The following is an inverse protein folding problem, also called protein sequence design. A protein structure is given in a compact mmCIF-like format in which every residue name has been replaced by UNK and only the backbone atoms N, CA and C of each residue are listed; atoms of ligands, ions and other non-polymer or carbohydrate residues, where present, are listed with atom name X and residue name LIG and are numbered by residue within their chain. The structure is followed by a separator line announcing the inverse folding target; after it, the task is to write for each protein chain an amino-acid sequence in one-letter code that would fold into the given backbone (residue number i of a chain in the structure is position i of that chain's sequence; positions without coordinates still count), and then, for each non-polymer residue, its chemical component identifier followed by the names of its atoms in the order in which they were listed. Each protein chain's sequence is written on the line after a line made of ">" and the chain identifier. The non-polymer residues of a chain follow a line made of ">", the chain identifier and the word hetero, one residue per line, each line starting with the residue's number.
data_IF_566553920397
#
_entry.id   IF_566553920397
#
_cell.length_a   1.000
_cell.length_b   1.000
_cell.length_c   1.000
_cell.angle_alpha   90.00
_cell.angle_beta   90.00
_cell.angle_gamma   90.00
#
_symmetry.space_group_name_H-M   'P 1'
#
loop_
_entity.id
_entity.type
_entity.pdbx_description
1 polymer ?
#
# COMPACT_ATOMS: atom_id res chain seq x y z
N UNK A 1 19.25 -41.97 -14.15
CA UNK A 1 19.34 -40.95 -14.23
C UNK A 1 20.54 -40.13 -14.31
N UNK A 2 21.34 -40.05 -14.94
CA UNK A 2 23.04 -39.09 -15.12
C UNK A 2 22.51 -38.00 -14.54
N UNK A 3 23.97 -37.80 -13.98
CA UNK A 3 23.81 -36.44 -12.98
C UNK A 3 23.52 -34.80 -13.83
N UNK A 4 23.75 -35.17 -14.82
CA UNK A 4 23.23 -33.57 -15.60
C UNK A 4 21.62 -33.69 -15.67
N UNK A 5 21.18 -34.87 -16.08
CA UNK A 5 19.37 -34.81 -15.86
C UNK A 5 19.00 -34.49 -14.26
N UNK A 6 19.38 -34.96 -13.54
CA UNK A 6 19.38 -34.37 -11.80
C UNK A 6 19.13 -33.17 -11.96
N UNK A 7 20.79 -32.44 -12.03
CA UNK A 7 20.75 -31.52 -12.17
C UNK A 7 20.12 -30.03 -13.05
N UNK A 8 19.86 -30.72 -14.05
CA UNK A 8 18.47 -29.99 -15.40
C UNK A 8 16.98 -30.17 -14.32
N UNK A 9 16.54 -31.03 -13.42
CA UNK A 9 15.30 -31.32 -13.08
C UNK A 9 15.39 -30.76 -11.57
N UNK A 10 16.68 -30.25 -11.03
CA UNK A 10 16.70 -29.20 -10.21
C UNK A 10 16.64 -28.11 -10.33
N UNK A 11 16.77 -27.31 -11.02
CA UNK A 11 16.71 -26.17 -11.89
C UNK A 11 15.63 -25.87 -12.03
N UNK A 12 14.93 -26.77 -12.80
CA UNK A 12 13.39 -26.84 -13.38
C UNK A 12 12.44 -26.41 -11.98
N UNK A 13 12.98 -27.12 -10.87
CA UNK A 13 11.74 -27.26 -9.89
C UNK A 13 11.99 -25.95 -9.28
N UNK A 14 13.21 -25.73 -8.70
CA UNK A 14 13.82 -24.32 -8.25
C UNK A 14 13.37 -23.17 -8.72
N UNK A 15 13.03 -23.38 -10.04
CA UNK A 15 12.72 -22.22 -10.71
C UNK A 15 11.01 -22.13 -10.70
N UNK A 16 10.29 -23.24 -10.61
CA UNK A 16 9.03 -23.58 -10.93
C UNK A 16 8.50 -23.04 -8.67
N UNK A 17 9.07 -23.18 -8.24
CA UNK A 17 9.48 -22.87 -6.78
C UNK A 17 9.27 -20.94 -6.35
N UNK A 18 10.62 -20.74 -7.43
CA UNK A 18 10.79 -19.34 -6.87
C UNK A 18 9.52 -18.55 -8.20
N UNK A 19 8.87 -19.08 -9.09
CA UNK A 19 8.14 -18.40 -9.82
C UNK A 19 7.09 -18.36 -9.20
N UNK A 20 6.44 -19.50 -8.54
CA UNK A 20 5.13 -19.59 -7.85
C UNK A 20 5.38 -18.68 -6.75
N UNK A 21 6.77 -18.49 -5.82
CA UNK A 21 6.72 -17.25 -4.57
C UNK A 21 6.50 -15.84 -5.46
N UNK A 22 7.21 -15.77 -6.05
CA UNK A 22 7.18 -14.54 -6.66
C UNK A 22 5.68 -14.08 -6.91
N UNK A 23 4.76 -14.86 -8.00
CA UNK A 23 3.69 -14.92 -7.96
C UNK A 23 2.68 -14.33 -6.96
N UNK A 24 3.10 -15.27 -5.58
CA UNK A 24 2.35 -15.12 -4.41
C UNK A 24 2.39 -13.67 -4.18
N UNK A 25 3.68 -13.05 -3.97
CA UNK A 25 4.36 -12.41 -3.13
C UNK A 25 3.79 -11.00 -3.91
N UNK A 26 3.21 -11.08 -5.83
CA UNK A 26 3.08 -9.65 -6.01
C UNK A 26 1.01 -9.82 -6.45
N UNK A 27 0.48 -10.67 -5.76
CA UNK A 27 -0.62 -11.12 -5.35
C UNK A 27 -1.27 -11.01 -4.63
N UNK A 28 -0.61 -11.42 -2.94
CA UNK A 28 -1.18 -11.52 -1.91
C UNK A 28 -0.91 -10.33 -0.90
N UNK A 29 -1.36 -9.88 0.20
CA UNK A 29 -0.82 -9.11 1.05
C UNK A 29 -0.57 -10.04 2.25
N UNK A 30 -0.15 -9.23 3.19
CA UNK A 30 -0.16 -10.14 4.50
C UNK A 30 -0.07 -8.73 5.78
N UNK A 31 -0.99 -9.12 6.28
CA UNK A 31 -1.64 -8.05 7.94
C UNK A 31 -0.42 -8.86 8.77
N UNK A 32 0.74 -7.90 9.36
CA UNK A 32 1.29 -8.03 10.76
C UNK A 32 0.83 -7.53 11.71
N UNK A 33 0.68 -7.47 12.93
CA UNK A 33 0.36 -7.16 14.28
C UNK A 33 1.83 -6.90 14.72
N UNK A 34 1.89 -5.88 15.47
CA UNK A 34 2.82 -4.96 16.66
C UNK A 34 1.71 -4.39 17.62
N UNK A 35 2.71 -4.58 18.94
CA UNK A 35 2.53 -4.11 20.04
C UNK A 35 3.13 -3.21 20.43
N UNK A 36 2.86 -1.90 20.25
CA UNK A 36 3.82 -0.01 21.07
C UNK A 36 3.39 0.08 22.27
N UNK A 37 3.85 -0.45 23.46
CA UNK A 37 3.86 0.46 24.75
C UNK A 37 4.68 1.40 24.70
N UNK A 38 3.86 2.64 25.40
CA UNK A 38 4.61 3.95 25.51
C UNK A 38 3.92 4.37 27.11
N UNK A 39 4.86 5.21 27.55
CA UNK A 39 4.57 5.88 28.91
C UNK A 39 3.48 7.13 28.02
N UNK A 40 4.02 7.58 27.24
CA UNK A 40 3.16 8.79 26.09
C UNK A 40 1.68 8.66 26.16
N UNK A 41 1.54 7.58 25.90
CA UNK A 41 0.00 6.96 25.58
C UNK A 41 -0.85 6.78 27.13
N UNK A 42 -0.17 6.87 28.61
CA UNK A 42 -1.07 6.64 29.06
C UNK A 42 -2.46 7.39 29.86
N UNK A 43 -2.29 8.46 29.08
CA UNK A 43 -3.71 9.27 29.43
C UNK A 43 -4.96 8.89 28.62
N UNK A 44 -4.53 7.46 27.32
CA UNK A 44 -6.10 7.21 26.76
C UNK A 44 -6.63 5.91 27.77
N UNK A 45 -7.68 6.04 27.79
CA UNK A 45 -8.96 4.86 28.39
C UNK A 45 -8.50 3.60 28.14
N UNK A 46 -8.19 3.48 26.44
CA UNK A 46 -7.88 2.03 26.16
C UNK A 46 -6.93 2.27 24.99
N UNK A 47 -6.68 1.06 24.72
CA UNK A 47 -5.82 0.67 23.59
C UNK A 47 -6.24 1.19 22.37
N UNK A 48 -5.54 1.73 21.49
CA UNK A 48 -6.10 2.54 20.21
C UNK A 48 -5.23 0.88 19.26
N UNK A 49 -6.35 1.04 18.23
CA UNK A 49 -5.66 -0.04 17.33
C UNK A 49 -5.80 1.30 15.60
N UNK A 50 -4.13 0.75 14.99
CA UNK A 50 -4.02 1.92 14.39
C UNK A 50 -3.59 0.86 13.01
N UNK A 51 -3.63 1.36 11.92
CA UNK A 51 -3.28 0.74 10.65
C UNK A 51 -2.38 1.80 10.21
N UNK A 52 -1.26 1.06 9.90
CA UNK A 52 -0.32 1.50 9.10
C UNK A 52 -0.17 0.65 7.46
N UNK A 53 -0.12 1.59 6.41
CA UNK A 53 -0.21 1.50 4.91
C UNK A 53 0.81 2.29 4.39
N UNK A 54 1.17 1.80 3.53
CA UNK A 54 2.75 2.14 2.20
C UNK A 54 2.67 1.48 1.35
N UNK A 55 3.37 2.27 0.62
CA UNK A 55 3.89 1.62 -0.86
C UNK A 55 3.01 0.31 -1.63
N UNK A 56 1.76 1.05 -2.10
CA UNK A 56 0.94 0.38 -2.68
C UNK A 56 1.15 -0.11 -4.41
N UNK A 57 2.20 0.89 -4.64
CA UNK A 57 2.55 1.15 -5.68
C UNK A 57 1.53 1.18 -6.67
N UNK A 58 0.50 1.53 -6.87
CA UNK A 58 -1.09 1.35 -8.01
C UNK A 58 -1.24 -0.11 -8.07
N UNK A 59 -0.60 -1.12 -7.00
CA UNK A 59 -0.69 -2.41 -6.95
C UNK A 59 -2.60 -2.55 -6.34
N UNK A 60 -3.43 -3.51 -7.24
CA UNK A 60 -4.60 -4.07 -7.13
C UNK A 60 -4.29 -5.41 -6.69
N UNK A 61 -5.51 -5.48 -5.35
CA UNK A 61 -5.23 -7.23 -4.82
C UNK A 61 -7.08 -7.17 -5.17
N UNK A 62 -7.22 -8.17 -5.88
CA UNK A 62 -8.57 -8.66 -6.49
C UNK A 62 -9.31 -7.60 -6.97
N UNK A 63 -10.48 -7.62 -7.04
CA UNK A 63 -11.33 -6.42 -7.67
C UNK A 63 -11.24 -5.54 -6.68
N UNK A 64 -10.96 -4.08 -7.16
CA UNK A 64 -10.91 -3.10 -6.54
C UNK A 64 -10.69 -2.55 -5.55
N UNK A 65 -9.01 -3.76 -5.10
CA UNK A 65 -8.93 -3.67 -3.60
C UNK A 65 -9.62 -4.30 -2.36
N UNK A 66 -10.42 -5.07 -2.66
CA UNK A 66 -11.74 -5.00 -2.05
C UNK A 66 -11.23 -5.94 -1.06
N UNK A 67 -10.25 -7.08 -1.55
CA UNK A 67 -10.11 -7.99 -0.17
C UNK A 67 -8.83 -7.36 0.99
N UNK A 68 -8.20 -6.44 0.55
CA UNK A 68 -7.31 -5.00 1.11
C UNK A 68 -7.87 -4.57 2.19
N UNK A 69 -9.27 -3.91 1.58
CA UNK A 69 -10.57 -2.71 2.46
C UNK A 69 -10.87 -3.91 3.49
N UNK A 70 -11.40 -4.99 3.14
CA UNK A 70 -12.16 -6.16 4.29
C UNK A 70 -11.21 -6.50 5.28
N UNK A 71 -9.66 -6.52 4.98
CA UNK A 71 -8.69 -7.38 5.90
C UNK A 71 -8.48 -5.46 6.68
N UNK A 72 -8.91 -4.40 6.56
CA UNK A 72 -8.71 -3.08 6.61
C UNK A 72 -9.59 -3.12 8.07
N UNK A 73 -11.03 -3.69 7.43
CA UNK A 73 -12.17 -3.31 7.89
C UNK A 73 -12.42 -4.17 9.52
N UNK A 74 -11.83 -5.13 9.16
CA UNK A 74 -11.81 -6.12 10.32
C UNK A 74 -11.21 -6.03 11.24
N UNK A 75 -9.69 -4.80 11.30
CA UNK A 75 -8.80 -4.84 12.24
C UNK A 75 -9.62 -3.76 13.29
N UNK A 76 -11.12 -2.85 12.49
CA UNK A 76 -11.48 -2.20 13.18
C UNK A 76 -10.99 -1.08 13.84
N UNK A 77 -10.09 0.09 13.14
CA UNK A 77 -9.10 0.73 13.16
C UNK A 77 -9.57 2.36 13.68
N UNK A 78 -9.04 2.79 15.08
CA UNK A 78 -9.13 4.26 15.38
C UNK A 78 -8.62 5.33 14.62
N UNK A 79 -7.69 4.59 13.74
CA UNK A 79 -6.70 5.52 13.07
C UNK A 79 -6.45 4.74 11.71
N UNK A 80 -6.19 5.48 10.62
CA UNK A 80 -5.06 4.83 9.33
C UNK A 80 -4.33 5.70 9.26
N UNK A 81 -2.86 5.38 9.10
CA UNK A 81 -2.00 6.22 8.23
C UNK A 81 -1.60 5.61 7.17
N UNK A 82 -1.46 6.79 6.46
CA UNK A 82 -0.65 6.15 5.04
C UNK A 82 0.84 7.06 5.20
N UNK A 83 1.79 5.56 5.00
CA UNK A 83 2.99 6.27 4.79
C UNK A 83 3.46 6.77 3.08
N UNK A 84 2.89 6.95 2.82
CA UNK A 84 2.87 7.07 0.89
C UNK A 84 3.26 6.54 0.04
N UNK A 85 4.24 6.82 -0.87
CA UNK A 85 3.77 5.74 -2.16
C UNK A 85 3.16 4.70 -2.67
N UNK A 86 1.64 5.27 -2.29
CA UNK A 86 0.37 4.67 -2.87
C UNK A 86 0.72 4.99 -4.58
N UNK A 87 0.86 5.53 -5.35
CA UNK A 87 0.96 5.71 -6.49
C UNK A 87 2.38 5.30 -7.24
N UNK A 88 2.68 5.47 -8.64
CA UNK A 88 4.01 4.94 -9.26
C UNK A 88 3.95 6.11 -9.57
N UNK A 89 5.28 6.70 -9.33
CA UNK A 89 5.77 8.35 -10.08
C UNK A 89 6.63 7.86 -11.16
N UNK A 90 5.95 7.50 -12.26
CA UNK A 90 6.58 7.03 -13.61
C UNK A 90 5.69 8.32 -14.86
N UNK A 91 6.46 8.56 -15.66
CA UNK A 91 5.98 9.36 -16.88
C UNK A 91 4.09 9.11 -17.21
N UNK A 92 3.69 7.61 -17.72
CA UNK A 92 2.93 8.17 -17.78
C UNK A 92 1.92 6.77 -17.01
N UNK A 93 2.49 7.15 -15.46
CA UNK A 93 1.45 6.72 -14.42
C UNK A 93 0.24 7.30 -14.36
N UNK A 94 -1.29 6.65 -14.33
CA UNK A 94 -2.05 7.50 -13.78
C UNK A 94 -2.31 7.01 -12.14
N UNK A 95 -2.42 8.29 -11.15
CA UNK A 95 -2.90 8.25 -9.57
C UNK A 95 -4.49 7.28 -9.39
N UNK A 96 -5.35 7.10 -10.73
CA UNK A 96 -6.51 7.02 -9.86
C UNK A 96 -6.90 5.56 -9.29
N UNK A 97 -5.88 4.44 -9.46
CA UNK A 97 -6.09 3.62 -8.51
C UNK A 97 -5.64 3.81 -7.52
N UNK A 98 -4.76 4.76 -6.80
CA UNK A 98 -4.12 5.14 -5.04
C UNK A 98 -5.46 6.33 -5.23
N UNK A 99 -6.41 6.64 -5.58
CA UNK A 99 -7.37 7.84 -5.58
C UNK A 99 -8.45 6.57 -5.09
N UNK A 100 -9.03 5.39 -6.38
CA UNK A 100 -9.71 4.90 -5.88
C UNK A 100 -9.80 4.00 -4.62
N UNK A 101 -8.39 3.32 -4.71
CA UNK A 101 -8.46 2.92 -2.96
C UNK A 101 -8.38 3.81 -1.74
N UNK A 102 -7.82 5.10 -1.68
CA UNK A 102 -7.70 6.07 -0.85
C UNK A 102 -9.29 6.31 -0.51
N UNK A 103 -9.82 6.74 -1.64
CA UNK A 103 -11.25 7.03 -1.25
C UNK A 103 -12.13 6.33 -0.20
N UNK A 104 -11.94 5.33 -0.18
CA UNK A 104 -13.08 4.18 0.35
C UNK A 104 -12.35 4.36 2.58
N UNK A 105 -11.18 4.88 2.56
CA UNK A 105 -10.27 4.49 3.72
C UNK A 105 -11.49 5.67 4.88
N UNK A 106 -11.42 6.80 4.39
CA UNK A 106 -12.14 7.88 5.51
C UNK A 106 -13.48 6.99 6.30
N UNK A 107 -14.28 6.10 5.43
CA UNK A 107 -15.51 5.40 5.51
C UNK A 107 -15.29 4.35 6.92
N UNK A 108 -14.26 3.69 6.53
CA UNK A 108 -13.45 2.88 7.99
C UNK A 108 -13.42 3.84 9.18
N UNK A 109 -12.36 4.77 9.07
CA UNK A 109 -11.57 5.51 10.02
C UNK A 109 -10.90 6.59 9.79
N UNK A 110 -10.38 7.90 10.56
CA UNK A 110 -10.03 9.05 10.05
C UNK A 110 -8.75 8.48 9.15
N UNK A 111 -8.37 8.91 8.24
CA UNK A 111 -6.94 9.14 7.87
C UNK A 111 -6.03 10.45 7.52
N UNK A 112 -4.67 9.75 7.73
CA UNK A 112 -3.59 10.81 8.35
C UNK A 112 -2.36 10.34 6.75
N UNK A 113 -2.48 10.63 5.94
CA UNK A 113 -1.70 10.88 4.78
C UNK A 113 -0.40 11.36 4.70
N UNK A 114 0.41 10.50 4.91
CA UNK A 114 2.00 11.60 4.34
C UNK A 114 2.50 10.87 2.92
N UNK A 115 3.12 12.03 2.29
CA UNK A 115 3.88 11.61 0.74
C UNK A 115 5.22 11.10 0.92
N UNK A 116 4.89 9.78 0.03
CA UNK A 116 6.53 8.83 -0.15
C UNK A 116 6.85 10.03 -1.41
N UNK A 117 8.23 8.93 -1.72
CA UNK A 117 9.23 9.60 -2.92
C UNK A 117 8.71 9.79 -4.13
N UNK A 118 7.71 9.07 -4.43
CA UNK A 118 6.92 9.09 -5.65
C UNK A 118 5.83 10.13 -5.80
N UNK A 119 5.38 10.40 -4.20
CA UNK A 119 4.40 11.56 -4.84
C UNK A 119 5.55 12.93 -4.67
N UNK A 120 6.87 13.10 -3.88
CA UNK A 120 7.42 13.39 -3.92
C UNK A 120 8.30 14.29 -5.55
N UNK A 121 8.32 12.99 -6.45
CA UNK A 121 9.09 13.57 -7.74
C UNK A 121 7.61 13.64 -8.44
N UNK A 122 6.77 13.84 -8.48
CA UNK A 122 5.10 14.47 -9.09
C UNK A 122 5.51 15.66 -9.07
N UNK A 123 5.65 16.05 -7.39
CA UNK A 123 5.93 17.72 -6.96
C UNK A 123 7.37 18.45 -7.86
N UNK A 124 7.80 17.55 -7.39
CA UNK A 124 9.83 18.46 -7.97
C UNK A 124 9.51 18.37 -9.39
N UNK A 125 8.90 17.49 -10.10
CA UNK A 125 9.20 17.75 -12.12
C UNK A 125 7.89 17.43 -12.61
N UNK A 126 7.07 18.55 -12.06
CA UNK A 126 5.57 18.49 -12.66
C UNK A 126 5.38 18.55 -14.39
N UNK A 127 6.67 19.10 -14.73
CA UNK A 127 6.86 18.96 -16.64
C UNK A 127 6.97 17.51 -17.47
N UNK A 128 7.09 17.10 -16.41
CA UNK A 128 7.30 15.40 -16.93
C UNK A 128 6.27 14.54 -16.73
N UNK A 129 5.57 14.44 -15.69
CA UNK A 129 4.09 14.05 -15.07
C UNK A 129 3.04 14.76 -15.62
N UNK A 130 2.24 13.90 -16.31
CA UNK A 130 0.93 14.06 -17.00
C UNK A 130 -0.14 14.50 -15.92
N UNK A 131 0.19 13.81 -14.94
CA UNK A 131 -0.65 13.74 -13.21
C UNK A 131 -0.19 14.84 -12.76
N UNK A 132 -0.66 15.95 -12.37
CA UNK A 132 -0.66 16.91 -11.56
C UNK A 132 -0.82 16.65 -9.94
N UNK A 133 0.26 16.66 -9.39
CA UNK A 133 0.49 16.71 -7.85
C UNK A 133 -0.58 17.26 -7.21
N UNK A 134 -0.60 18.32 -7.68
CA UNK A 134 -1.71 19.49 -6.93
C UNK A 134 -2.95 18.76 -6.82
N UNK A 135 -3.88 18.29 -8.20
CA UNK A 135 -4.67 17.39 -8.36
C UNK A 135 -4.88 16.50 -7.55
N UNK A 136 -3.65 15.47 -7.52
CA UNK A 136 -3.64 14.81 -6.50
C UNK A 136 -4.43 14.65 -5.32
N UNK A 137 -3.09 15.84 -4.68
CA UNK A 137 -3.36 16.64 -3.16
C UNK A 137 -4.83 17.08 -2.90
N UNK A 138 -5.36 17.69 -3.47
CA UNK A 138 -6.80 18.31 -4.26
C UNK A 138 -8.02 17.02 -3.63
N UNK A 139 -7.75 15.92 -4.12
CA UNK A 139 -8.63 15.29 -4.45
C UNK A 139 -8.93 14.29 -3.31
N UNK A 140 -7.28 14.04 -2.43
CA UNK A 140 -7.26 13.68 -1.32
C UNK A 140 -8.01 14.40 -0.09
N UNK A 141 -7.69 15.60 0.14
CA UNK A 141 -8.49 16.40 0.77
C UNK A 141 -9.97 16.38 0.74
N UNK A 142 -9.99 16.36 -0.15
CA UNK A 142 -12.10 16.42 -0.58
C UNK A 142 -12.45 14.86 -0.18
N UNK A 143 -11.97 13.68 -0.26
CA UNK A 143 -12.08 12.43 0.43
C UNK A 143 -12.23 12.62 1.64
N UNK A 144 -11.37 13.23 2.67
CA UNK A 144 -11.40 13.76 3.80
C UNK A 144 -10.32 13.46 4.48
N UNK A 145 -9.17 12.90 3.80
CA UNK A 145 -7.46 12.89 4.11
C UNK A 145 -7.25 14.26 4.74
N UNK A 146 -6.73 13.86 5.79
CA UNK A 146 -5.36 14.76 7.12
C UNK A 146 -4.29 14.46 5.98
N UNK A 147 -3.70 15.51 5.20
CA UNK A 147 -2.19 15.55 4.67
C UNK A 147 -1.37 16.22 5.82
N UNK A 148 -0.76 15.49 5.77
CA UNK A 148 0.93 16.09 6.49
C UNK A 148 1.73 16.51 5.64
#
# INVERSE_FOLDING_TARGET
>A
MNIPMIIFLFILIAGGLLGLEIYRELHHFRVTHYTIESQKFKGFSRDLNLIFLSDLHNRVYGEKNEPLLQAIRNEKPDLILIGGDMLVGKEDASYDIALDFTSQLPEIAPVLYATGNHEQRMRENPEIYQASYADYRQQLKDMGCLLY
#
